data_IF_734495545835
#
_entry.id   IF_734495545835
#
_cell.length_a   1.000
_cell.length_b   1.000
_cell.length_c   1.000
_cell.angle_alpha   90.00
_cell.angle_beta   90.00
_cell.angle_gamma   90.00
#
_symmetry.space_group_name_H-M   'P 1'
#
loop_
_entity.id
_entity.type
_entity.pdbx_description
1 polymer ?
#
# COMPACT_ATOMS: atom_id res chain seq x y z
N UNK A 1 -4.85 15.45 -13.99
CA UNK A 1 -4.59 14.24 -14.17
C UNK A 1 -3.45 14.02 -12.64
N UNK A 2 -3.12 12.66 -11.80
CA UNK A 2 -2.47 12.19 -11.34
C UNK A 2 -2.43 10.38 -11.67
N UNK A 3 -1.05 9.95 -11.44
CA UNK A 3 -0.90 8.69 -11.25
C UNK A 3 0.15 8.22 -10.88
N UNK A 4 0.23 6.94 -9.91
CA UNK A 4 1.28 6.78 -9.29
C UNK A 4 1.69 4.96 -9.38
N UNK A 5 2.94 4.62 -9.41
CA UNK A 5 3.56 3.72 -9.33
C UNK A 5 4.42 3.18 -8.97
N UNK A 6 4.88 2.02 -8.61
CA UNK A 6 6.28 1.63 -7.75
C UNK A 6 7.17 1.18 -8.93
N UNK A 7 8.20 1.49 -9.28
CA UNK A 7 9.65 0.61 -9.44
C UNK A 7 9.86 -0.63 -9.23
N UNK A 8 10.45 -1.85 -9.36
CA UNK A 8 10.72 -2.64 -9.39
C UNK A 8 12.13 -2.97 -8.71
N UNK A 9 12.78 -2.17 -9.52
CA UNK A 9 14.16 -2.42 -9.50
C UNK A 9 14.42 -0.34 -9.09
N UNK A 10 14.29 0.03 -8.07
CA UNK A 10 14.25 1.65 -7.95
C UNK A 10 15.81 2.25 -7.80
N UNK A 11 16.89 1.15 -7.19
CA UNK A 11 18.53 1.47 -6.95
C UNK A 11 18.93 1.93 -8.25
N UNK A 12 18.57 0.95 -9.08
CA UNK A 12 20.06 1.79 -10.19
C UNK A 12 19.32 2.63 -11.20
N UNK A 13 18.30 2.66 -10.74
CA UNK A 13 17.64 4.13 -11.23
C UNK A 13 17.87 5.32 -10.77
N UNK A 14 18.07 5.55 -9.46
CA UNK A 14 18.53 6.38 -8.39
C UNK A 14 20.06 6.40 -8.42
N UNK A 15 21.11 5.65 -8.63
CA UNK A 15 22.10 5.70 -9.01
C UNK A 15 22.31 6.31 -10.07
N UNK A 16 21.82 6.21 -11.28
CA UNK A 16 22.03 6.40 -12.85
C UNK A 16 21.24 8.26 -12.62
N UNK A 17 20.24 8.36 -11.63
CA UNK A 17 19.93 9.97 -11.29
C UNK A 17 21.37 10.81 -10.70
N UNK A 18 21.74 9.92 -9.38
CA UNK A 18 22.77 10.59 -8.81
C UNK A 18 24.12 11.14 -9.58
N UNK A 19 24.24 10.53 -11.23
CA UNK A 19 25.59 10.61 -11.60
C UNK A 19 25.30 11.71 -12.46
N UNK A 20 23.36 12.10 -12.74
CA UNK A 20 23.34 13.65 -13.46
C UNK A 20 23.98 14.84 -12.66
N UNK A 21 24.52 15.87 -13.10
CA UNK A 21 25.57 17.05 -12.24
C UNK A 21 24.27 17.60 -11.47
N UNK A 22 24.27 17.65 -10.32
CA UNK A 22 23.70 18.59 -9.25
C UNK A 22 24.34 19.58 -9.61
N UNK A 23 24.09 20.96 -9.30
CA UNK A 23 24.91 22.00 -9.35
C UNK A 23 24.95 22.52 -7.60
N UNK A 24 26.03 22.40 -7.30
CA UNK A 24 26.14 22.66 -5.86
C UNK A 24 25.34 24.18 -5.49
N UNK A 25 24.66 24.20 -4.42
CA UNK A 25 24.06 25.41 -4.27
C UNK A 25 22.06 25.38 -3.98
N UNK A 26 21.90 26.07 -2.64
CA UNK A 26 20.73 26.28 -2.62
C UNK A 26 19.80 26.90 -3.13
N UNK A 27 20.10 28.17 -4.33
CA UNK A 27 19.68 28.82 -5.12
C UNK A 27 19.71 28.39 -6.54
N UNK A 28 20.77 27.75 -6.76
CA UNK A 28 20.73 27.43 -8.01
C UNK A 28 19.50 26.21 -8.86
N UNK A 29 18.40 26.13 -9.34
CA UNK A 29 17.81 25.18 -10.01
C UNK A 29 18.16 25.38 -11.44
N UNK A 30 19.51 24.43 -11.74
CA UNK A 30 20.26 23.79 -12.83
C UNK A 30 18.93 23.23 -13.66
N UNK A 31 18.39 23.80 -14.43
CA UNK A 31 17.43 22.72 -15.32
C UNK A 31 17.87 22.78 -16.70
N UNK A 32 18.15 20.66 -16.92
CA UNK A 32 19.20 19.87 -17.50
C UNK A 32 18.07 19.53 -18.78
N UNK A 33 17.98 20.17 -19.96
CA UNK A 33 17.31 19.23 -21.04
C UNK A 33 17.71 17.43 -21.06
N UNK A 34 17.04 16.92 -21.04
CA UNK A 34 17.26 15.31 -20.66
C UNK A 34 17.60 14.64 -22.70
N UNK A 35 18.05 13.08 -22.68
CA UNK A 35 17.82 12.91 -24.10
C UNK A 35 16.38 12.95 -24.38
N UNK A 36 14.99 12.64 -23.95
CA UNK A 36 13.85 12.73 -23.96
C UNK A 36 13.11 13.96 -24.74
N UNK A 37 14.14 15.39 -23.97
CA UNK A 37 13.62 16.25 -24.29
C UNK A 37 13.07 17.32 -23.44
N UNK A 38 12.74 16.44 -22.08
CA UNK A 38 12.06 16.85 -21.56
C UNK A 38 13.17 17.75 -20.44
N UNK A 39 12.64 18.67 -19.42
CA UNK A 39 13.26 19.97 -18.68
C UNK A 39 13.63 18.85 -17.38
N UNK A 40 14.66 18.27 -16.77
CA UNK A 40 14.87 17.81 -15.29
C UNK A 40 15.40 19.25 -14.59
N UNK A 41 14.64 18.67 -13.22
CA UNK A 41 14.91 19.79 -12.36
C UNK A 41 14.54 18.89 -10.86
N UNK A 42 15.45 19.47 -9.81
CA UNK A 42 14.68 19.31 -8.41
C UNK A 42 13.18 19.44 -7.85
N UNK A 43 13.16 18.92 -7.32
CA UNK A 43 11.60 18.77 -7.03
C UNK A 43 10.90 18.17 -5.67
N UNK A 44 9.53 18.03 -5.12
CA UNK A 44 9.06 17.50 -4.57
C UNK A 44 7.74 16.54 -4.82
N UNK A 45 7.54 15.75 -3.99
CA UNK A 45 6.77 14.76 -3.55
C UNK A 45 5.80 15.71 -2.34
N UNK A 46 4.47 16.26 -2.51
CA UNK A 46 4.05 16.65 -1.53
C UNK A 46 2.30 16.05 -1.81
N UNK A 47 1.64 15.65 -0.71
CA UNK A 47 0.47 15.43 -0.10
C UNK A 47 -0.62 16.76 0.15
N UNK A 48 -1.50 17.10 -0.22
CA UNK A 48 -2.32 18.33 0.20
C UNK A 48 -3.53 17.88 0.58
N UNK A 49 -4.14 18.34 2.20
CA UNK A 49 -5.18 18.46 1.65
C UNK A 49 -6.07 19.20 1.52
N UNK A 50 -7.69 18.48 0.87
CA UNK A 50 -8.40 18.91 0.59
C UNK A 50 -9.54 19.63 1.04
N UNK A 51 -9.45 19.75 2.47
CA UNK A 51 -10.57 20.67 3.03
C UNK A 51 -9.76 21.75 4.15
N UNK A 52 -8.40 21.59 3.81
CA UNK A 52 -7.81 23.15 4.93
C UNK A 52 -6.27 23.22 3.66
N UNK A 53 -5.68 23.84 4.53
CA UNK A 53 -4.25 24.55 3.87
C UNK A 53 -2.99 23.59 4.20
N UNK A 54 -3.39 22.45 4.98
CA UNK A 54 -2.34 21.83 5.48
C UNK A 54 -1.80 20.66 4.24
N UNK A 55 -0.53 20.79 4.51
CA UNK A 55 0.21 19.70 2.96
C UNK A 55 1.31 18.85 4.07
N UNK A 56 1.59 17.57 3.70
CA UNK A 56 2.61 16.83 3.96
C UNK A 56 3.66 16.31 2.77
N UNK A 57 5.15 17.30 3.08
CA UNK A 57 5.95 16.21 2.00
C UNK A 57 6.37 14.80 2.47
N UNK A 58 6.73 14.44 1.12
CA UNK A 58 6.71 12.86 1.99
C UNK A 58 8.41 12.77 1.30
N UNK A 59 9.02 13.07 0.67
CA UNK A 59 10.77 13.09 0.46
C UNK A 59 10.62 14.11 -1.29
N UNK A 60 12.08 14.60 -1.39
CA UNK A 60 12.41 15.25 -2.69
C UNK A 60 11.75 14.08 -3.61
N UNK A 61 12.04 14.67 -5.08
CA UNK A 61 12.13 13.91 -6.06
C UNK A 61 13.04 14.56 -7.27
N UNK A 62 13.76 13.52 -8.30
CA UNK A 62 13.48 14.48 -9.57
C UNK A 62 12.73 14.25 -10.29
N UNK A 63 12.53 15.67 -11.35
CA UNK A 63 11.52 16.08 -11.90
C UNK A 63 11.47 16.47 -13.39
N UNK A 64 11.12 15.61 -14.08
CA UNK A 64 11.04 15.60 -15.58
C UNK A 64 10.03 16.36 -16.42
N UNK A 65 9.89 17.51 -16.84
CA UNK A 65 8.59 18.26 -17.30
C UNK A 65 9.04 18.28 -18.97
N UNK A 66 7.81 17.32 -19.32
CA UNK A 66 7.56 17.98 -20.81
C UNK A 66 6.37 17.89 -21.57
N UNK A 67 5.65 18.90 -22.49
CA UNK A 67 4.70 18.90 -22.70
C UNK A 67 3.29 19.51 -21.47
N UNK A 68 4.02 19.87 -20.52
CA UNK A 68 3.06 20.14 -19.22
C UNK A 68 3.20 19.17 -18.21
N UNK A 69 3.04 17.88 -18.66
CA UNK A 69 3.72 16.61 -18.26
C UNK A 69 4.56 16.50 -16.91
N UNK A 70 4.11 16.11 -16.29
CA UNK A 70 5.44 16.15 -15.23
C UNK A 70 5.35 14.83 -14.14
N UNK A 71 6.60 14.22 -14.21
CA UNK A 71 7.05 13.14 -13.88
C UNK A 71 8.37 12.67 -12.48
N UNK A 72 7.49 12.87 -11.80
CA UNK A 72 8.24 13.07 -10.48
C UNK A 72 8.38 11.10 -10.14
N UNK A 73 10.26 11.32 -9.89
CA UNK A 73 11.24 10.05 -9.46
C UNK A 73 11.49 10.54 -7.91
N UNK A 74 10.65 9.61 -7.04
CA UNK A 74 11.27 9.86 -5.87
C UNK A 74 12.27 9.75 -5.26
N UNK A 75 13.13 10.38 -4.57
CA UNK A 75 14.53 10.43 -3.33
C UNK A 75 13.92 10.10 -2.03
N UNK A 76 14.27 8.99 -1.90
CA UNK A 76 13.74 8.58 -0.02
C UNK A 76 14.93 8.59 0.46
N UNK A 77 16.35 9.39 -0.03
CA UNK A 77 16.93 9.54 1.07
C UNK A 77 17.08 11.31 2.03
N UNK A 78 16.30 11.77 1.07
CA UNK A 78 16.12 13.57 1.77
C UNK A 78 14.54 13.69 1.63
N UNK A 79 14.07 14.27 2.75
CA UNK A 79 12.60 15.19 3.23
C UNK A 79 13.51 16.40 3.49
N UNK A 80 12.28 17.77 2.97
CA UNK A 80 12.69 18.83 3.71
C UNK A 80 13.90 19.53 2.57
N UNK A 81 15.13 18.80 2.19
CA UNK A 81 15.99 19.30 1.62
C UNK A 81 17.56 19.23 2.28
N UNK A 82 17.38 18.34 3.60
CA UNK A 82 17.94 17.87 4.64
C UNK A 82 18.48 16.31 4.40
N UNK A 83 19.29 15.70 4.66
CA UNK A 83 19.69 14.66 4.64
C UNK A 83 18.80 14.29 6.29
N UNK A 84 17.65 14.58 6.48
CA UNK A 84 17.20 14.09 8.12
C UNK A 84 17.73 12.58 8.17
N UNK A 85 18.28 12.17 9.34
CA UNK A 85 18.13 11.05 10.22
C UNK A 85 17.61 10.60 10.24
N UNK A 86 16.68 9.87 9.45
CA UNK A 86 15.50 9.16 9.53
C UNK A 86 15.29 8.04 10.77
N UNK A 87 15.87 8.24 11.88
CA UNK A 87 16.18 7.31 12.87
C UNK A 87 14.51 6.42 13.87
N UNK A 88 14.31 5.94 13.25
CA UNK A 88 13.15 5.38 13.82
C UNK A 88 12.95 3.62 13.92
N UNK A 89 12.64 3.08 14.52
CA UNK A 89 12.59 2.04 14.73
C UNK A 89 12.13 1.20 13.87
N UNK A 90 12.64 -0.03 13.56
CA UNK A 90 12.15 -1.04 11.97
C UNK A 90 12.91 -0.16 11.05
N UNK A 91 13.55 0.94 11.05
CA UNK A 91 14.17 1.36 9.31
C UNK A 91 15.56 1.78 9.84
N UNK A 92 16.63 0.93 9.62
CA UNK A 92 17.88 0.87 9.54
C UNK A 92 18.39 1.24 8.19
N UNK A 93 17.94 1.57 7.16
CA UNK A 93 18.33 2.32 5.46
C UNK A 93 18.33 3.75 5.85
N UNK A 94 17.77 4.16 6.95
CA UNK A 94 17.33 5.52 7.14
C UNK A 94 16.66 6.70 5.73
N UNK A 95 15.79 5.49 4.79
CA UNK A 95 14.83 6.25 3.93
C UNK A 95 13.45 6.56 4.22
N UNK A 96 12.87 6.77 3.64
CA UNK A 96 11.82 7.40 3.35
C UNK A 96 11.17 5.97 2.64
N UNK A 97 10.72 5.04 3.14
CA UNK A 97 10.93 3.92 2.54
C UNK A 97 9.17 3.69 1.76
N UNK A 98 8.48 4.57 2.34
CA UNK A 98 6.86 4.52 1.36
C UNK A 98 7.35 5.29 0.00
N UNK A 99 8.46 6.50 0.09
CA UNK A 99 8.88 6.93 -1.54
C UNK A 99 9.83 5.67 -2.23
N UNK A 100 10.61 4.63 -1.28
CA UNK A 100 11.19 3.84 -2.15
C UNK A 100 10.47 3.50 -3.65
N UNK A 101 11.15 3.52 -5.38
CA UNK A 101 10.62 3.62 -6.52
C UNK A 101 9.40 4.14 -6.58
N UNK A 102 8.77 5.46 -5.84
CA UNK A 102 7.77 5.67 -6.30
C UNK A 102 7.91 6.33 -7.39
N UNK A 103 7.23 6.83 -8.06
CA UNK A 103 6.88 7.74 -9.03
C UNK A 103 5.41 8.07 -9.71
N UNK A 104 5.29 9.54 -9.62
CA UNK A 104 3.98 10.20 -9.44
C UNK A 104 3.99 10.86 -10.71
N UNK A 105 3.37 10.92 -11.44
CA UNK A 105 2.87 11.46 -12.88
C UNK A 105 1.77 12.64 -12.87
N UNK A 106 1.95 13.60 -12.74
CA UNK A 106 1.15 14.70 -13.06
C UNK A 106 0.41 15.18 -14.40
N UNK A 107 -0.58 15.10 -15.22
CA UNK A 107 -0.98 15.37 -16.37
C UNK A 107 -1.95 16.52 -16.17
N UNK A 108 -1.97 17.78 -16.87
CA UNK A 108 -2.84 18.94 -17.10
C UNK A 108 -3.96 18.31 -17.56
N UNK A 109 -5.26 18.98 -16.97
CA UNK A 109 -6.30 18.92 -17.73
C UNK A 109 -7.08 18.96 -19.19
N UNK A 110 -7.37 17.59 -19.56
CA UNK A 110 -7.76 17.98 -21.32
C UNK A 110 -6.02 17.30 -22.11
N UNK A 111 -5.19 17.44 -21.21
CA UNK A 111 -4.13 16.68 -22.68
C UNK A 111 -4.80 14.79 -22.84
N UNK A 112 -4.61 14.87 -24.38
CA UNK A 112 -4.73 13.49 -24.51
C UNK A 112 -3.91 12.94 -24.13
N UNK A 113 -5.01 11.61 -23.91
CA UNK A 113 -4.35 10.44 -23.53
C UNK A 113 -3.30 9.94 -24.47
N UNK A 114 -2.90 9.98 -25.37
CA UNK A 114 -1.82 8.94 -26.51
C UNK A 114 -0.54 10.08 -25.98
N UNK A 115 -0.51 11.46 -25.95
CA UNK A 115 0.26 12.53 -25.70
C UNK A 115 0.83 11.85 -24.48
N UNK A 116 0.09 11.92 -23.88
CA UNK A 116 0.43 11.59 -22.01
C UNK A 116 1.26 10.23 -22.39
N UNK A 117 0.68 9.23 -22.53
CA UNK A 117 1.43 7.79 -22.54
C UNK A 117 2.69 8.04 -23.64
N UNK A 118 2.81 8.65 -24.77
CA UNK A 118 3.70 8.97 -25.48
C UNK A 118 5.22 9.80 -24.77
N UNK A 119 4.63 10.88 -24.23
CA UNK A 119 5.63 11.51 -23.17
C UNK A 119 5.82 10.78 -22.16
N UNK A 120 4.74 10.04 -21.38
CA UNK A 120 5.70 9.15 -20.58
C UNK A 120 7.02 7.92 -20.77
N UNK A 121 6.45 7.34 -21.43
CA UNK A 121 6.90 6.38 -21.88
C UNK A 121 8.70 6.47 -22.64
N UNK A 122 8.75 7.95 -23.73
CA UNK A 122 9.82 8.78 -23.98
C UNK A 122 10.90 8.91 -22.47
N UNK A 123 10.58 9.66 -21.65
CA UNK A 123 10.65 9.79 -20.51
C UNK A 123 11.49 8.30 -19.60
N UNK A 124 10.50 7.30 -19.87
CA UNK A 124 11.06 6.40 -18.89
C UNK A 124 12.06 5.37 -19.76
N UNK A 125 12.05 5.35 -21.26
CA UNK A 125 13.06 4.55 -22.49
C UNK A 125 14.06 5.33 -22.02
N UNK A 126 14.13 7.09 -22.34
CA UNK A 126 15.58 7.61 -22.78
C UNK A 126 15.94 7.92 -21.62
N UNK A 127 15.39 8.66 -20.66
CA UNK A 127 15.84 8.52 -20.00
C UNK A 127 16.41 8.11 -18.51
N UNK A 128 15.29 7.35 -18.45
CA UNK A 128 15.48 6.00 -17.10
C UNK A 128 16.07 4.86 -17.74
N UNK A 129 15.72 4.51 -18.67
CA UNK A 129 16.51 2.99 -19.31
C UNK A 129 15.50 2.23 -19.09
N UNK A 130 13.99 2.41 -19.10
CA UNK A 130 13.00 1.31 -18.83
C UNK A 130 12.49 1.41 -20.17
N UNK A 131 12.74 0.46 -21.06
CA UNK A 131 12.25 0.28 -22.29
C UNK A 131 10.72 -0.40 -22.13
N UNK A 132 9.61 -0.08 -22.77
CA UNK A 132 8.67 -1.26 -22.87
C UNK A 132 7.61 -0.52 -21.71
N UNK A 133 7.85 0.25 -20.67
CA UNK A 133 7.34 0.41 -19.44
C UNK A 133 5.77 0.66 -19.38
N UNK A 134 4.92 0.87 -20.45
CA UNK A 134 3.63 0.98 -20.86
C UNK A 134 3.17 0.27 -21.87
N UNK A 135 4.10 -0.59 -22.27
CA UNK A 135 3.71 -1.88 -23.18
C UNK A 135 2.66 -3.02 -22.78
N UNK A 136 2.39 -3.99 -23.49
CA UNK A 136 1.53 -5.04 -23.50
C UNK A 136 2.46 -6.03 -22.54
N UNK A 137 1.94 -6.57 -21.45
CA UNK A 137 2.82 -7.51 -20.49
C UNK A 137 2.91 -9.07 -21.57
N UNK A 138 3.47 -9.42 -21.61
CA UNK A 138 4.13 -10.74 -22.00
C UNK A 138 3.48 -11.63 -21.15
N UNK A 139 3.11 -13.39 -21.55
CA UNK A 139 2.23 -13.72 -20.99
C UNK A 139 3.82 -14.49 -20.23
N UNK A 140 5.08 -14.43 -20.80
CA UNK A 140 6.35 -15.03 -19.73
C UNK A 140 6.44 -13.92 -18.76
N UNK A 141 6.75 -12.87 -18.83
CA UNK A 141 6.61 -12.15 -18.12
C UNK A 141 5.48 -12.31 -17.03
N UNK A 142 4.14 -12.62 -17.15
CA UNK A 142 3.26 -12.41 -16.15
C UNK A 142 2.92 -13.66 -15.37
N UNK A 143 3.53 -14.74 -16.22
CA UNK A 143 4.18 -16.04 -15.52
C UNK A 143 5.16 -16.07 -14.65
N UNK A 144 6.24 -15.30 -15.31
CA UNK A 144 7.69 -15.04 -14.21
C UNK A 144 6.84 -14.10 -13.15
N UNK A 145 5.98 -13.01 -12.96
CA UNK A 145 5.68 -12.11 -11.82
C UNK A 145 4.82 -13.23 -10.90
N UNK A 146 3.93 -13.63 -11.45
CA UNK A 146 3.63 -14.98 -10.78
C UNK A 146 4.35 -16.02 -10.00
N UNK A 147 4.94 -16.68 -10.84
CA UNK A 147 6.44 -17.06 -10.03
C UNK A 147 7.10 -16.52 -8.36
N UNK A 148 7.24 -15.36 -8.71
CA UNK A 148 7.56 -14.37 -7.82
C UNK A 148 6.70 -13.66 -7.01
N UNK A 149 5.48 -13.80 -7.25
CA UNK A 149 4.66 -13.13 -6.62
C UNK A 149 4.16 -14.36 -4.86
N UNK A 150 4.38 -15.62 -5.40
CA UNK A 150 4.13 -17.01 -4.81
C UNK A 150 4.90 -17.22 -3.86
N UNK A 151 6.53 -16.93 -4.63
CA UNK A 151 7.58 -17.07 -3.34
C UNK A 151 7.40 -15.92 -2.52
N UNK A 152 7.18 -14.89 -2.83
CA UNK A 152 6.71 -13.88 -1.96
C UNK A 152 6.08 -13.60 -1.25
N UNK A 153 5.13 -14.09 -1.47
CA UNK A 153 4.00 -14.76 -0.37
C UNK A 153 3.81 -16.00 0.66
N UNK A 154 4.94 -16.63 0.08
CA UNK A 154 5.51 -18.09 1.37
C UNK A 154 6.46 -18.16 1.79
N UNK A 155 7.49 -16.90 1.63
CA UNK A 155 8.67 -16.52 1.83
C UNK A 155 9.75 -18.04 1.09
N UNK A 156 9.43 -18.05 -0.16
CA UNK A 156 9.98 -19.22 -0.81
C UNK A 156 11.94 -18.62 -1.09
N UNK A 157 12.42 -19.00 -0.58
CA UNK A 157 13.98 -18.66 -0.99
C UNK A 157 14.43 -19.18 -2.15
N UNK A 158 14.42 -20.38 -2.44
CA UNK A 158 14.78 -21.59 -3.44
C UNK A 158 13.68 -21.51 -4.80
N UNK A 159 13.98 -22.52 -5.57
CA UNK A 159 13.23 -23.06 -7.01
C UNK A 159 12.02 -23.45 -5.84
N UNK A 160 10.60 -23.55 -6.76
CA UNK A 160 9.67 -23.56 -6.71
C UNK A 160 9.83 -24.80 -7.12
N UNK A 161 8.81 -25.48 -6.26
CA UNK A 161 8.59 -26.96 -6.68
C UNK A 161 7.79 -27.85 -8.01
N UNK A 162 7.43 -28.42 -8.64
CA UNK A 162 6.39 -28.88 -9.36
C UNK A 162 4.90 -28.15 -9.33
N UNK A 163 4.81 -28.91 -8.03
CA UNK A 163 3.32 -28.73 -7.39
C UNK A 163 3.37 -26.85 -6.99
N UNK A 164 4.31 -26.44 -6.63
CA UNK A 164 4.10 -24.81 -6.35
C UNK A 164 4.40 -24.28 -7.42
N UNK A 165 4.95 -24.21 -8.34
CA UNK A 165 4.80 -23.69 -9.95
C UNK A 165 3.57 -23.77 -10.01
N UNK A 166 2.83 -25.01 -10.42
CA UNK A 166 1.23 -25.27 -10.37
C UNK A 166 0.58 -24.79 -10.15
N UNK A 167 0.81 -23.90 -8.59
CA UNK A 167 0.03 -23.20 -7.49
C UNK A 167 0.06 -21.73 -8.13
N UNK A 168 1.58 -21.32 -8.44
CA UNK A 168 1.71 -20.00 -8.95
C UNK A 168 0.83 -19.71 -9.73
N UNK A 169 0.74 -20.74 -11.13
CA UNK A 169 0.11 -20.35 -12.36
C UNK A 169 -1.43 -20.00 -12.02
N UNK A 170 -1.46 -20.78 -11.15
CA UNK A 170 -3.40 -20.79 -10.89
C UNK A 170 -3.75 -19.35 -10.47
N UNK A 171 -2.83 -18.30 -10.12
CA UNK A 171 -2.58 -16.75 -9.23
C UNK A 171 -3.49 -16.05 -10.79
N UNK A 172 -4.42 -15.37 -9.87
CA UNK A 172 -5.36 -14.57 -11.38
C UNK A 172 -4.93 -13.27 -10.61
N UNK A 173 -5.68 -12.21 -12.02
CA UNK A 173 -5.84 -10.77 -11.26
C UNK A 173 -6.82 -10.38 -10.93
N UNK A 174 -7.22 -9.67 -9.93
CA UNK A 174 -8.71 -9.47 -9.92
C UNK A 174 -8.23 -7.70 -8.78
N UNK A 175 -9.58 -7.06 -8.82
CA UNK A 175 -9.47 -5.82 -8.55
C UNK A 175 -10.29 -5.80 -7.05
N UNK A 176 -9.08 -5.79 -6.21
CA UNK A 176 -9.43 -5.91 -4.66
C UNK A 176 -9.75 -4.73 -3.73
N UNK A 177 -9.85 -3.36 -4.09
CA UNK A 177 -9.67 -2.04 -3.83
C UNK A 177 -9.90 -1.40 -5.53
N UNK A 178 -10.75 -0.16 -5.15
CA UNK A 178 -11.01 0.44 -6.35
C UNK A 178 -9.84 1.08 -7.31
N UNK A 179 -9.79 0.70 -8.73
CA UNK A 179 -8.14 1.24 -8.99
C UNK A 179 -7.27 0.41 -8.84
N UNK A 180 -7.62 -0.72 -7.73
CA UNK A 180 -5.94 -2.02 -7.57
C UNK A 180 -6.10 -2.82 -7.50
N UNK A 181 -5.09 -2.99 -8.74
CA UNK A 181 -5.60 -5.06 -8.94
C UNK A 181 -3.82 -5.59 -8.51
N UNK A 182 -4.65 -7.20 -7.81
CA UNK A 182 -3.27 -7.99 -7.10
C UNK A 182 -3.56 -9.10 -7.90
N UNK A 183 -2.48 -10.16 -8.00
CA UNK A 183 -3.11 -11.74 -7.76
C UNK A 183 -3.39 -12.35 -6.65
N UNK A 184 -4.62 -13.43 -6.63
CA UNK A 184 -5.09 -14.06 -6.15
C UNK A 184 -5.35 -15.25 -6.21
N UNK A 185 -4.92 -15.80 -5.11
CA UNK A 185 -5.36 -17.34 -5.20
C UNK A 185 -7.15 -17.86 -4.28
N UNK A 186 -7.58 -17.50 -5.72
CA UNK A 186 -9.17 -17.91 -5.38
C UNK A 186 -9.02 -19.65 -4.38
N UNK A 187 -10.22 -19.21 -3.40
CA UNK A 187 -10.30 -20.13 -2.73
C UNK A 187 -9.47 -20.35 -1.59
N UNK A 188 -8.45 -19.77 -1.19
CA UNK A 188 -7.31 -20.28 -0.31
C UNK A 188 -7.71 -19.91 1.32
N UNK A 189 -8.46 -18.78 1.07
CA UNK A 189 -9.11 -18.56 2.92
C UNK A 189 -10.43 -20.01 3.71
N UNK A 190 -10.46 -20.85 2.14
CA UNK A 190 -10.84 -22.06 3.03
C UNK A 190 -10.37 -22.72 3.52
N UNK A 191 -9.11 -23.39 2.82
CA UNK A 191 -7.67 -24.24 3.33
C UNK A 191 -7.66 -23.65 4.73
N UNK A 192 -7.16 -22.13 4.83
CA UNK A 192 -6.57 -21.56 6.02
C UNK A 192 -7.98 -21.65 7.28
N UNK A 193 -9.31 -21.30 6.92
CA UNK A 193 -10.45 -22.06 7.84
C UNK A 193 -10.59 -23.07 8.48
N UNK A 194 -10.59 -24.17 7.19
CA UNK A 194 -10.29 -25.55 7.61
C UNK A 194 -9.09 -26.24 8.95
N UNK A 195 -8.32 -25.25 8.43
CA UNK A 195 -6.80 -25.71 9.53
C UNK A 195 -6.67 -24.64 10.57
N UNK A 196 -7.38 -23.96 10.28
CA UNK A 196 -6.91 -22.94 11.78
C UNK A 196 -8.06 -22.15 12.27
N UNK A 197 -9.22 -22.66 11.57
CA UNK A 197 -10.38 -22.14 12.77
C UNK A 197 -11.44 -21.39 11.66
N UNK A 198 -12.67 -21.97 11.86
CA UNK A 198 -13.41 -21.19 10.72
C UNK A 198 -13.87 -19.52 11.27
N UNK A 199 -13.46 -19.65 12.28
CA UNK A 199 -14.03 -17.97 12.77
C UNK A 199 -12.62 -17.16 12.73
N UNK A 200 -11.89 -17.23 12.27
CA UNK A 200 -10.87 -16.58 11.75
C UNK A 200 -10.79 -15.22 10.88
N UNK A 201 -10.87 -14.15 11.40
CA UNK A 201 -10.87 -13.19 10.52
C UNK A 201 -9.49 -12.15 10.66
N UNK A 202 -9.03 -11.35 9.50
CA UNK A 202 -8.92 -10.10 9.40
C UNK A 202 -10.03 -9.22 9.74
N UNK A 203 -8.76 -8.20 10.69
CA UNK A 203 -9.83 -7.29 11.67
C UNK A 203 -8.54 -5.84 11.74
N UNK A 204 -9.71 -4.26 11.49
CA UNK A 204 -9.32 -3.37 11.79
C UNK A 204 -9.86 -2.85 12.71
N UNK A 205 -9.07 -2.41 13.83
CA UNK A 205 -9.66 -1.44 15.02
C UNK A 205 -9.71 -0.23 14.85
N UNK A 206 -11.21 0.44 15.17
CA UNK A 206 -11.13 1.73 15.21
C UNK A 206 -11.40 2.33 16.82
N UNK A 207 -9.78 2.47 16.81
CA UNK A 207 -9.72 3.12 18.56
C UNK A 207 -10.94 4.27 18.80
N UNK A 208 -10.87 4.80 18.09
CA UNK A 208 -11.57 6.62 17.95
C UNK A 208 -12.54 6.72 16.68
N UNK A 209 -13.60 5.13 16.11
CA UNK A 209 -14.20 5.04 15.68
C UNK A 209 -15.42 6.06 15.53
N UNK A 210 -15.68 6.93 14.43
CA UNK A 210 -17.02 7.52 14.62
C UNK A 210 -17.86 6.95 13.12
N UNK A 211 -19.16 7.70 13.66
CA UNK A 211 -20.09 6.67 12.25
C UNK A 211 -19.65 7.04 11.14
N UNK A 212 -19.42 8.57 10.87
CA UNK A 212 -18.63 9.02 9.64
C UNK A 212 -17.43 7.95 9.41
N UNK A 213 -16.50 7.34 10.12
CA UNK A 213 -15.48 6.57 9.88
C UNK A 213 -16.05 5.62 8.89
N UNK A 214 -17.07 5.07 10.11
CA UNK A 214 -17.80 3.52 9.59
C UNK A 214 -18.61 3.71 8.46
N UNK A 215 -18.93 4.76 7.96
CA UNK A 215 -19.64 4.99 7.05
C UNK A 215 -18.76 5.25 5.72
N UNK A 216 -17.60 5.61 5.69
CA UNK A 216 -16.40 5.94 4.51
C UNK A 216 -15.89 4.45 4.26
N UNK A 217 -15.51 3.36 5.26
CA UNK A 217 -15.21 2.14 5.49
C UNK A 217 -16.15 1.29 4.43
N UNK A 218 -17.56 1.60 5.12
CA UNK A 218 -18.30 0.72 4.25
C UNK A 218 -18.83 1.45 2.98
N UNK A 219 -18.74 2.78 2.06
CA UNK A 219 -19.30 3.13 0.70
C UNK A 219 -17.60 3.24 -0.03
N UNK A 220 -16.49 2.75 0.82
CA UNK A 220 -15.33 3.42 -0.44
C UNK A 220 -14.08 2.66 0.30
N UNK A 221 -14.36 1.49 1.21
CA UNK A 221 -13.46 0.41 1.45
C UNK A 221 -12.45 1.19 2.57
N UNK A 222 -11.61 0.18 3.26
CA UNK A 222 -10.34 0.70 3.95
C UNK A 222 -9.04 1.56 3.40
N UNK A 223 -8.74 2.42 3.32
CA UNK A 223 -7.27 2.59 2.46
C UNK A 223 -5.95 2.97 2.90
N UNK A 224 -4.70 2.89 3.03
CA UNK A 224 -3.90 3.05 3.34
C UNK A 224 -3.24 4.31 3.62
N UNK A 225 -2.34 4.79 4.47
CA UNK A 225 -2.06 6.02 4.56
C UNK A 225 -1.78 7.09 2.94
N UNK A 226 -1.03 6.01 2.63
CA UNK A 226 -0.83 7.11 0.81
C UNK A 226 -1.83 7.49 0.07
N UNK A 227 -2.97 6.64 -0.12
CA UNK A 227 -4.00 6.24 -0.65
C UNK A 227 -5.20 7.65 0.12
N UNK A 228 -5.13 7.58 1.37
CA UNK A 228 -5.82 9.00 1.51
C UNK A 228 -5.30 9.93 1.58
N UNK A 229 -4.07 10.22 1.52
CA UNK A 229 -2.97 11.39 1.53
C UNK A 229 -3.25 11.53 -0.33
N UNK A 230 -3.34 10.90 -0.76
CA UNK A 230 -2.97 11.10 -2.40
C UNK A 230 -4.76 11.70 -3.14
N UNK A 231 -5.65 11.09 -2.04
CA UNK A 231 -7.08 12.05 -1.91
C UNK A 231 -7.36 13.10 -1.68
N UNK A 232 -6.34 13.60 -0.38
CA UNK A 232 -6.41 14.45 -0.03
C UNK A 232 -7.13 14.53 1.12
N UNK A 233 -7.06 13.43 2.14
CA UNK A 233 -7.62 13.06 2.89
C UNK A 233 -6.27 12.84 4.06
N UNK A 234 -6.32 13.98 4.40
CA UNK A 234 -4.66 13.69 5.43
C UNK A 234 -5.07 14.17 7.05
N UNK A 235 -5.82 12.66 7.16
CA UNK A 235 -6.07 12.05 8.64
C UNK A 235 -4.70 11.41 9.10
N UNK A 236 -4.46 11.86 9.97
CA UNK A 236 -3.41 11.32 10.85
C UNK A 236 -4.05 10.11 11.50
N UNK A 237 -3.51 8.67 10.72
CA UNK A 237 -3.93 7.46 12.15
C UNK A 237 -2.64 7.95 13.46
N UNK A 238 -2.51 6.81 13.92
CA UNK A 238 -1.89 6.34 15.17
C UNK A 238 -0.10 6.97 15.08
N UNK A 239 0.74 6.64 13.77
CA UNK A 239 1.54 6.30 13.64
C UNK A 239 1.87 7.11 12.33
N UNK A 240 1.13 7.91 11.34
CA UNK A 240 1.28 7.97 10.00
C UNK A 240 2.85 8.45 9.72
N UNK A 241 3.37 9.09 10.48
CA UNK A 241 4.71 9.80 10.02
C UNK A 241 5.97 8.45 9.94
N UNK A 242 5.54 7.91 11.29
CA UNK A 242 6.68 6.54 11.40
C UNK A 242 6.28 5.63 9.60
N UNK A 243 5.09 5.13 9.78
CA UNK A 243 4.00 4.30 8.86
C UNK A 243 5.14 4.53 7.40
N UNK A 244 4.93 6.04 6.84
CA UNK A 244 5.44 6.32 6.17
C UNK A 244 7.37 6.02 5.79
N UNK A 245 8.06 6.18 7.02
CA UNK A 245 9.42 6.51 7.03
C UNK A 245 9.63 4.85 7.25
N UNK A 246 9.04 3.56 7.83
CA UNK A 246 9.37 2.41 7.66
C UNK A 246 8.40 1.71 6.88
N UNK A 247 7.33 2.45 5.59
CA UNK A 247 7.05 1.64 4.57
C UNK A 247 5.49 1.03 4.73
N UNK A 248 5.18 0.95 6.07
CA UNK A 248 3.85 0.48 6.33
C UNK A 248 2.47 1.59 5.61
N UNK A 249 2.86 2.30 5.57
CA UNK A 249 1.76 3.78 5.11
C UNK A 249 1.54 3.12 3.53
N UNK A 250 2.18 2.18 2.57
CA UNK A 250 1.40 1.52 1.65
C UNK A 250 0.48 0.89 1.85
N UNK A 251 0.45 0.37 3.09
CA UNK A 251 -0.50 -0.67 3.24
C UNK A 251 -1.69 -0.52 4.71
N UNK A 252 -2.82 -1.38 4.38
CA UNK A 252 -3.59 -1.27 5.44
C UNK A 252 -3.54 -1.71 6.58
N UNK A 253 -3.37 -1.99 7.69
CA UNK A 253 -2.88 -2.59 9.01
C UNK A 253 -3.81 -3.67 9.42
N UNK A 254 -4.16 -4.62 9.51
CA UNK A 254 -5.05 -5.50 9.96
C UNK A 254 -4.47 -6.38 11.22
N UNK A 255 -5.03 -6.90 11.90
CA UNK A 255 -4.69 -7.93 12.73
C UNK A 255 -5.48 -9.49 12.17
N UNK A 256 -4.96 -10.68 12.50
CA UNK A 256 -5.18 -12.24 12.54
C UNK A 256 -6.05 -12.51 13.76
N UNK A 257 -7.57 -12.70 13.88
CA UNK A 257 -8.09 -12.61 15.84
C UNK A 257 -9.21 -13.65 15.08
N UNK A 258 -9.60 -14.64 16.22
CA UNK A 258 -10.99 -15.42 16.03
C UNK A 258 -11.84 -14.62 16.62
N UNK A 259 -13.16 -15.19 17.25
CA UNK A 259 -14.39 -14.29 17.60
C UNK A 259 -14.21 -13.70 19.32
N UNK A 260 -13.44 -15.60 19.97
CA UNK A 260 -12.92 -15.56 21.20
C UNK A 260 -12.50 -14.10 21.67
N UNK A 261 -11.39 -13.36 20.98
CA UNK A 261 -10.36 -13.08 21.12
C UNK A 261 -10.92 -11.67 20.38
N UNK A 262 -11.59 -11.14 19.55
CA UNK A 262 -12.81 -10.04 18.71
C UNK A 262 -13.54 -9.75 20.25
N UNK A 263 -14.35 -9.91 20.91
CA UNK A 263 -15.22 -10.01 21.63
C UNK A 263 -14.62 -9.27 23.37
N UNK A 264 -12.72 -9.71 23.10
CA UNK A 264 -12.72 -8.76 24.06
C UNK A 264 -11.95 -7.80 24.02
N UNK A 265 -12.24 -7.00 22.69
CA UNK A 265 -11.77 -5.63 21.98
C UNK A 265 -12.85 -4.78 22.31
N UNK A 266 -11.99 -3.25 22.37
CA UNK A 266 -12.98 -2.34 23.11
C UNK A 266 -13.41 -1.31 21.93
N UNK A 267 -14.46 -0.90 21.83
CA UNK A 267 -14.76 0.34 20.90
C UNK A 267 -14.87 -0.25 19.08
N UNK A 268 -14.90 0.50 18.22
CA UNK A 268 -15.79 -0.47 16.93
C UNK A 268 -14.47 -1.53 16.08
N UNK A 269 -14.61 -2.84 15.82
CA UNK A 269 -14.17 -3.60 15.21
C UNK A 269 -14.64 -3.65 13.43
N UNK A 270 -13.79 -3.41 12.70
CA UNK A 270 -13.87 -4.10 11.19
C UNK A 270 -13.64 -5.29 10.92
N UNK A 271 -14.67 -5.93 10.63
CA UNK A 271 -14.24 -7.75 10.81
C UNK A 271 -14.38 -7.66 9.02
N UNK A 272 -13.16 -8.10 8.27
CA UNK A 272 -13.21 -8.41 6.51
C UNK A 272 -13.88 -10.37 6.64
N UNK A 273 -14.07 -10.48 5.70
CA UNK A 273 -14.82 -11.51 4.65
C UNK A 273 -13.32 -12.40 5.02
N UNK A 274 -13.48 -13.67 4.81
CA UNK A 274 -12.08 -14.52 4.87
C UNK A 274 -11.23 -14.27 3.46
N UNK A 275 -12.56 -14.17 2.46
CA UNK A 275 -12.16 -14.44 1.27
C UNK A 275 -10.98 -13.36 0.72
N UNK A 276 -10.27 -12.18 2.15
CA UNK A 276 -9.73 -11.03 1.78
C UNK A 276 -7.96 -12.08 2.09
N UNK A 277 -8.04 -13.37 2.58
CA UNK A 277 -7.06 -13.95 2.65
C UNK A 277 -6.91 -14.31 1.30
N UNK A 278 -7.16 -14.75 0.05
CA UNK A 278 -7.07 -15.57 -1.18
C UNK A 278 -5.55 -14.40 -1.68
N UNK A 279 -5.98 -13.02 -1.05
CA UNK A 279 -4.67 -11.77 -1.55
C UNK A 279 -3.54 -12.39 -1.79
N UNK A 280 -2.34 -11.98 -2.43
CA UNK A 280 -1.06 -12.30 -2.54
C UNK A 280 0.10 -11.00 -2.05
N UNK A 281 -0.70 -10.20 -1.77
CA UNK A 281 -0.20 -8.60 -1.68
C UNK A 281 0.01 -8.34 -0.03
N UNK A 282 -0.06 -9.34 0.71
CA UNK A 282 -0.46 -8.98 2.30
C UNK A 282 1.00 -9.63 2.51
N UNK A 283 1.35 -8.75 3.59
CA UNK A 283 3.01 -9.38 4.39
C UNK A 283 2.37 -9.28 5.95
N UNK A 284 3.09 -10.44 7.09
CA UNK A 284 2.77 -10.02 8.08
C UNK A 284 3.61 -10.18 9.44
N UNK A 285 3.80 -9.87 10.72
CA UNK A 285 4.62 -9.68 11.56
C UNK A 285 3.76 -10.17 12.98
N UNK A 286 4.13 -11.15 13.92
CA UNK A 286 3.71 -11.13 15.37
C UNK A 286 4.11 -10.06 15.97
N UNK A 287 4.82 -9.01 16.17
CA UNK A 287 4.66 -8.17 17.10
C UNK A 287 4.81 -6.66 16.09
N UNK A 288 4.39 -5.72 16.25
CA UNK A 288 4.81 -4.08 15.99
C UNK A 288 5.80 -3.74 15.57
N UNK A 289 5.88 -3.53 13.77
CA UNK A 289 6.89 -3.29 13.32
C UNK A 289 6.94 -1.75 12.20
N UNK A 290 5.41 -1.09 12.63
CA UNK A 290 5.03 -0.37 11.65
C UNK A 290 5.16 -0.55 10.30
N UNK A 291 4.68 -2.01 10.57
CA UNK A 291 4.56 -2.31 8.63
C UNK A 291 5.87 -2.63 7.70
N UNK A 292 7.15 -2.39 8.37
CA UNK A 292 8.24 -2.21 8.13
C UNK A 292 8.52 -3.15 6.80
N UNK A 293 9.64 -2.11 5.81
CA UNK A 293 9.78 -2.94 4.42
C UNK A 293 11.09 -2.68 4.38
N UNK A 294 11.55 -2.32 4.89
CA UNK A 294 13.75 -2.40 5.31
C UNK A 294 14.00 -3.65 5.42
N UNK A 295 14.86 -3.57 4.34
CA UNK A 295 15.10 -4.98 4.49
C UNK A 295 15.92 -6.08 5.61
N UNK A 296 16.39 -5.36 6.75
CA UNK A 296 17.02 -5.98 7.74
C UNK A 296 15.66 -6.79 8.62
N UNK A 297 14.73 -5.54 8.34
CA UNK A 297 13.39 -6.18 9.17
C UNK A 297 12.67 -7.19 8.48
N UNK A 298 12.80 -6.49 7.41
CA UNK A 298 11.15 -7.36 6.23
C UNK A 298 12.09 -9.18 6.08
N UNK A 299 13.35 -9.34 6.83
CA UNK A 299 13.41 -10.86 6.54
C UNK A 299 12.79 -11.28 7.53
N UNK A 300 12.26 -11.15 8.83
CA UNK A 300 11.49 -11.59 9.94
C UNK A 300 10.01 -11.58 9.66
N UNK A 301 9.45 -11.09 8.30
CA UNK A 301 8.14 -11.29 8.43
C UNK A 301 7.56 -12.89 7.56
N UNK A 302 6.83 -13.19 8.82
CA UNK A 302 6.26 -14.69 8.30
C UNK A 302 5.46 -15.13 6.91
N UNK A 303 5.48 -16.19 6.74
CA UNK A 303 4.78 -16.30 5.62
C UNK A 303 3.12 -16.80 6.40
N UNK A 304 2.22 -17.13 5.52
CA UNK A 304 1.02 -17.20 6.11
C UNK A 304 0.70 -18.25 7.02
N UNK A 305 1.22 -19.53 6.44
CA UNK A 305 1.08 -20.75 7.63
C UNK A 305 1.54 -20.31 8.70
N UNK A 306 3.19 -19.53 9.01
CA UNK A 306 3.95 -19.30 10.16
C UNK A 306 3.01 -18.29 11.16
N UNK A 307 2.16 -17.23 10.28
CA UNK A 307 1.46 -16.41 11.28
C UNK A 307 0.29 -17.06 11.76
N UNK A 308 -0.54 -17.61 11.13
CA UNK A 308 -1.83 -18.58 11.15
C UNK A 308 -1.14 -19.52 13.05
N UNK A 309 -0.39 -20.37 12.20
CA UNK A 309 0.05 -21.10 13.51
C UNK A 309 0.57 -20.39 14.63
N UNK A 310 0.95 -19.47 14.42
CA UNK A 310 1.20 -18.62 15.51
C UNK A 310 0.15 -18.16 16.51
N UNK A 311 -0.58 -17.95 15.80
CA UNK A 311 -1.73 -16.91 16.37
C UNK A 311 -3.26 -17.58 16.71
N UNK A 312 -3.27 -19.06 16.35
CA UNK A 312 -3.95 -19.47 16.68
C UNK A 312 -4.08 -20.98 17.41
N UNK A 313 -2.54 -20.85 17.60
CA UNK A 313 -2.02 -22.14 18.82
C UNK A 313 -2.27 -21.71 19.96
N UNK A 314 -3.27 -22.71 20.64
CA UNK A 314 -3.83 -22.70 21.68
C UNK A 314 -2.79 -22.13 22.82
N UNK A 315 -1.44 -23.00 22.92
CA UNK A 315 -0.75 -22.88 23.88
C UNK A 315 -0.06 -21.22 23.40
N UNK A 316 -0.09 -20.53 22.97
CA UNK A 316 0.41 -18.99 22.71
C UNK A 316 -0.70 -18.13 23.43
N UNK A 317 0.50 -16.90 23.65
CA UNK A 317 -0.38 -15.90 23.76
C UNK A 317 -0.92 -15.19 22.87
N UNK A 318 -2.00 -15.01 22.62
CA UNK A 318 -2.38 -13.64 21.95
C UNK A 318 -2.15 -12.35 21.64
N UNK A 319 -1.12 -12.29 20.89
CA UNK A 319 -0.60 -10.41 20.14
C UNK A 319 -1.44 -9.92 19.67
N UNK A 320 -1.87 -8.73 20.59
CA UNK A 320 -2.44 -7.55 19.99
C UNK A 320 -1.74 -6.81 19.29
N UNK A 321 -0.64 -7.33 19.05
CA UNK A 321 0.52 -6.65 18.09
C UNK A 321 0.83 -7.23 16.90
N UNK A 322 0.25 -8.25 16.71
CA UNK A 322 0.06 -8.84 15.50
C UNK A 322 -0.34 -8.12 14.02
N UNK A 323 0.62 -7.59 13.39
CA UNK A 323 0.51 -6.78 12.26
C UNK A 323 -0.12 -7.34 10.52
N UNK A 324 -0.73 -7.48 10.29
CA UNK A 324 -0.93 -8.10 8.80
C UNK A 324 -1.28 -7.09 7.51
N UNK A 325 -0.76 -6.24 6.54
CA UNK A 325 0.06 -5.38 6.15
C UNK A 325 -1.02 -5.85 4.66
N UNK A 326 -2.02 -5.32 4.51
CA UNK A 326 -2.45 -5.32 2.88
C UNK A 326 -2.05 -4.43 2.13
N UNK A 327 -1.72 -4.33 0.57
CA UNK A 327 -1.30 -2.98 0.00
C UNK A 327 -2.81 -2.39 -0.08
N UNK A 328 -2.08 -1.00 -0.47
CA UNK A 328 -3.30 -0.20 -1.18
C UNK A 328 -4.04 -0.02 -0.01
N UNK A 329 -5.47 -0.88 -0.02
CA UNK A 329 -6.79 -0.58 0.16
C UNK A 329 -7.08 -1.61 0.34
N UNK A 330 -8.12 -2.17 1.44
CA UNK A 330 -9.29 -3.23 1.13
C UNK A 330 -10.51 -2.88 1.06
N UNK A 331 -11.25 -3.12 -0.10
CA UNK A 331 -12.69 -2.94 -1.03
C UNK A 331 -13.96 -2.77 0.51
N UNK A 332 -14.68 -2.34 0.26
CA UNK A 332 -15.66 -2.05 0.79
C UNK A 332 -16.43 -3.58 0.95
N UNK A 333 -16.51 -4.26 -0.24
CA UNK A 333 -17.01 -5.21 -0.34
C UNK A 333 -16.58 -6.74 0.43
N UNK A 334 -15.18 -6.29 0.94
CA UNK A 334 -14.55 -7.25 1.92
C UNK A 334 -15.22 -7.19 3.06
N UNK A 335 -15.81 -6.48 3.38
CA UNK A 335 -16.43 -5.78 4.78
C UNK A 335 -17.80 -6.75 5.20
N UNK A 336 -17.34 -7.99 5.99
CA UNK A 336 -18.56 -8.69 6.95
C UNK A 336 -19.07 -7.78 7.76
N UNK A 337 -18.69 -7.80 8.34
CA UNK A 337 -19.36 -6.94 9.48
C UNK A 337 -18.95 -5.71 10.54
N UNK A 338 -19.14 -5.16 11.13
CA UNK A 338 -18.41 -3.87 11.98
C UNK A 338 -19.38 -4.61 13.52
N UNK A 339 -18.35 -5.08 14.71
CA UNK A 339 -18.24 -4.93 15.61
C UNK A 339 -18.29 -4.03 16.66
N UNK A 340 -19.46 -3.65 17.35
CA UNK A 340 -19.52 -2.51 18.31
C UNK A 340 -19.86 -2.81 20.32
N UNK A 341 -19.35 -2.20 20.96
CA UNK A 341 -19.65 -2.26 22.19
C UNK A 341 -21.03 -2.06 22.38
N UNK A 342 -21.67 -3.35 22.49
CA UNK A 342 -23.08 -2.64 22.98
C UNK A 342 -24.32 -2.13 22.65
N UNK A 343 -25.43 -2.93 22.47
CA UNK A 343 -26.71 -2.41 21.55
C UNK A 343 -26.97 -0.49 21.65
N UNK A 344 -26.69 -0.10 22.82
CA UNK A 344 -26.60 1.57 22.59
C UNK A 344 -26.23 2.27 21.87
N UNK A 345 -24.75 1.91 21.71
CA UNK A 345 -24.11 2.04 20.73
C UNK A 345 -24.04 1.44 19.03
N UNK A 346 -24.76 0.26 19.14
CA UNK A 346 -24.94 0.00 17.58
C UNK A 346 -26.20 0.71 17.00
N UNK A 347 -27.07 1.19 18.01
CA UNK A 347 -28.61 1.42 17.57
C UNK A 347 -28.42 3.24 16.93
N UNK A 348 -27.45 3.94 17.98
CA UNK A 348 -27.00 4.85 17.67
C UNK A 348 -26.17 5.31 16.45
N UNK A 349 -24.91 4.51 16.26
CA UNK A 349 -24.01 4.38 15.19
C UNK A 349 -25.41 3.93 13.80
N UNK A 350 -25.90 3.16 13.71
CA UNK A 350 -26.84 3.06 13.01
C UNK A 350 -28.05 3.95 12.82
N UNK A 351 -28.33 4.52 13.51
CA UNK A 351 -29.51 6.14 13.32
C UNK A 351 -28.41 6.67 12.51
N UNK A 352 -26.92 7.32 12.89
CA UNK A 352 -25.71 8.65 12.12
C UNK A 352 -25.87 7.69 10.78
N UNK A 353 -25.60 6.60 10.61
CA UNK A 353 -25.40 6.27 9.43
C UNK A 353 -26.33 6.37 8.54
N UNK A 354 -27.51 6.27 8.65
CA UNK A 354 -28.93 6.09 7.68
C UNK A 354 -29.57 8.22 7.44
N UNK A 355 -28.99 9.00 8.96
CA UNK A 355 -28.77 10.02 8.39
C UNK A 355 -28.19 10.55 7.48
N UNK A 356 -26.74 9.85 7.18
CA UNK A 356 -26.17 10.04 5.83
C UNK A 356 -26.17 9.36 4.97
N UNK A 357 -27.71 8.54 4.91
CA UNK A 357 -27.82 8.03 3.45
C UNK A 357 -27.25 7.02 3.20
N UNK A 358 -27.11 5.78 4.38
CA UNK A 358 -26.74 4.48 4.19
C UNK A 358 -27.77 4.10 4.94
N UNK A 359 -29.14 3.32 3.76
CA UNK A 359 -29.92 2.81 4.20
C UNK A 359 -29.60 0.81 4.29
N UNK A 360 -29.09 0.44 3.01
CA UNK A 360 -28.71 -0.88 3.38
C UNK A 360 -27.27 -0.81 2.74
N UNK A 361 -26.90 -2.38 2.96
CA UNK A 361 -25.60 -2.75 2.61
C UNK A 361 -25.49 -4.07 2.21
N UNK A 362 -25.26 -4.31 0.89
CA UNK A 362 -25.92 -6.14 0.35
C UNK A 362 -27.13 -6.13 0.63
N UNK A 363 -27.55 -5.41 0.66
CA UNK A 363 -29.35 -6.16 0.70
C UNK A 363 -29.72 -5.94 2.48
N UNK A 364 -28.88 -5.65 3.36
CA UNK A 364 -29.23 -5.45 4.34
C UNK A 364 -29.45 -4.25 5.44
N UNK A 365 -30.30 -4.17 5.82
CA UNK A 365 -30.63 -2.72 6.66
C UNK A 365 -29.79 -2.36 7.35
#
# INVERSE_FOLDING_TARGET
>A
MEFRFKLRTPTEIMTTLATKPESEGEDAQAEITTPSGAVLRRGKITYEDASSNDSYELCDASVFEKGGVKVFIADPSYRNGDNWDITIPYNSGRLVRTAMGLVKVEVPSGTDPEATEQILGEILEKDLGIPDALGEVPEEAEREYKMARYKWQHMITGDLTPEQMEQAEKLHREEVFPGYTTLVERGKHGEYLERYGEDIRAIHHLWTGSAKSIYRILTQGLMCTTERYSRGVMKSGMSSTIDMDTGGADSVFTRITNEAERGKMNGAVVVFKPEVFDRTDWYSYNYDTYGSTDDEYFVDRLSPDTIFDTITNPNSYYSSCNEQMFRTGIGAGFVESIEVGGSDSRDGIIAELRSMGLEEIDGKP
#
